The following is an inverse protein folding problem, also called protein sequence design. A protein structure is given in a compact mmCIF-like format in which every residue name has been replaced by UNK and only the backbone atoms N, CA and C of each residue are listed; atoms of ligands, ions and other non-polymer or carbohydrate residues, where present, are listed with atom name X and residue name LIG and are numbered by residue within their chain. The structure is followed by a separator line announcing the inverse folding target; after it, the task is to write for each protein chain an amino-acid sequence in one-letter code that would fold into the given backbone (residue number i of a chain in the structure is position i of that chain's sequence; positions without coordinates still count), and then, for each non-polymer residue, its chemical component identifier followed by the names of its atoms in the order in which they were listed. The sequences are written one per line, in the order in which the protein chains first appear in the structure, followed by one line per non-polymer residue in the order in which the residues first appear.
data_IF_189165102227
#
_entry.id   IF_189165102227
#
_cell.length_a   1.000
_cell.length_b   1.000
_cell.length_c   1.000
_cell.angle_alpha   90.00
_cell.angle_beta   90.00
_cell.angle_gamma   90.00
#
_symmetry.space_group_name_H-M   'P 1'
#
loop_
_entity.id
_entity.type
_entity.pdbx_description
1 polymer ?
#
# COMPACT_ATOMS: atom_id res chain seq x y z
N UNK A 1 21.13 -0.92 -20.08
CA UNK A 1 19.82 -1.67 -19.71
C UNK A 1 18.83 -1.08 -19.00
N UNK A 2 19.47 -1.63 -17.72
CA UNK A 2 18.43 -1.01 -16.41
C UNK A 2 18.21 -0.06 -16.36
N UNK A 3 18.89 1.66 -16.71
CA UNK A 3 18.87 2.74 -16.70
C UNK A 3 17.00 3.07 -17.49
N UNK A 4 17.32 2.31 -18.87
CA UNK A 4 16.45 2.20 -19.75
C UNK A 4 14.76 1.96 -19.08
N UNK A 5 15.12 0.69 -18.91
CA UNK A 5 14.04 -0.13 -18.37
C UNK A 5 13.60 0.71 -17.10
N UNK A 6 14.25 1.11 -15.91
CA UNK A 6 13.92 1.80 -14.79
C UNK A 6 12.90 2.83 -15.20
N UNK A 7 13.70 3.85 -16.18
CA UNK A 7 13.00 4.73 -16.98
C UNK A 7 11.44 5.15 -17.00
N UNK A 8 11.34 4.31 -17.99
CA UNK A 8 9.77 3.43 -18.75
C UNK A 8 8.89 2.78 -17.58
N UNK A 9 10.02 2.18 -17.24
CA UNK A 9 8.79 1.50 -15.67
C UNK A 9 8.49 2.86 -14.73
N UNK A 10 9.32 3.94 -14.39
CA UNK A 10 8.77 4.69 -12.91
C UNK A 10 7.51 5.24 -13.73
N UNK A 11 7.41 5.83 -15.33
CA UNK A 11 6.70 6.52 -16.20
C UNK A 11 5.21 5.81 -15.65
N UNK A 12 5.58 4.27 -15.84
CA UNK A 12 4.18 3.61 -15.78
C UNK A 12 3.30 3.51 -14.26
N UNK A 13 4.51 2.99 -13.53
CA UNK A 13 4.21 3.09 -12.11
C UNK A 13 3.76 4.53 -11.69
N UNK A 14 3.72 5.51 -12.38
CA UNK A 14 3.81 6.67 -11.86
C UNK A 14 1.73 7.00 -11.76
N UNK A 15 1.56 6.16 -12.97
CA UNK A 15 0.24 6.48 -13.39
C UNK A 15 -1.25 6.12 -12.73
N UNK A 16 -0.83 4.52 -11.93
CA UNK A 16 -1.50 3.68 -10.71
C UNK A 16 -2.18 5.16 -9.73
N UNK A 17 -0.52 5.41 -9.58
CA UNK A 17 -0.82 5.86 -7.97
C UNK A 17 -1.57 7.77 -8.27
N UNK A 18 -1.31 7.99 -9.38
CA UNK A 18 -1.98 9.36 -9.64
C UNK A 18 -3.59 9.15 -9.88
N UNK A 19 -4.07 8.12 -10.57
CA UNK A 19 -5.36 7.66 -10.73
C UNK A 19 -6.20 7.40 -9.76
N UNK A 20 -5.46 6.62 -8.54
CA UNK A 20 -6.27 6.17 -7.30
C UNK A 20 -6.04 7.52 -6.21
N UNK A 21 -5.73 8.52 -6.33
CA UNK A 21 -5.36 9.49 -5.26
C UNK A 21 -6.39 10.93 -5.79
N UNK A 22 -6.55 10.88 -7.25
CA UNK A 22 -7.01 11.81 -8.13
C UNK A 22 -8.40 12.15 -7.57
N UNK A 23 -9.54 11.08 -7.82
CA UNK A 23 -11.12 11.14 -7.48
C UNK A 23 -11.43 11.27 -5.35
N UNK A 24 -10.25 10.86 -4.77
CA UNK A 24 -10.42 11.67 -3.77
C UNK A 24 -9.96 13.14 -3.24
N UNK A 25 -9.31 13.73 -4.24
CA UNK A 25 -8.73 15.06 -4.42
C UNK A 25 -9.97 15.72 -4.84
N UNK A 26 -10.17 15.03 -6.10
CA UNK A 26 -11.49 15.69 -6.66
C UNK A 26 -12.52 15.96 -5.97
N UNK A 27 -13.27 15.40 -5.33
CA UNK A 27 -14.30 15.21 -4.33
C UNK A 27 -14.41 16.17 -3.42
N UNK A 28 -12.73 16.08 -2.97
CA UNK A 28 -12.75 17.63 -1.93
C UNK A 28 -12.79 18.98 -2.68
N UNK A 29 -12.91 19.12 -4.12
CA UNK A 29 -12.48 20.28 -4.91
C UNK A 29 -13.99 20.60 -5.74
N UNK A 30 -14.83 19.83 -5.17
CA UNK A 30 -16.10 20.04 -6.32
C UNK A 30 -16.53 21.53 -6.02
N UNK A 31 -16.52 21.93 -4.65
CA UNK A 31 -16.96 22.99 -4.09
C UNK A 31 -15.95 24.37 -4.21
N UNK A 32 -14.71 23.83 -5.16
CA UNK A 32 -13.87 24.85 -5.46
C UNK A 32 -13.78 25.15 -6.93
N UNK A 33 -13.14 26.48 -6.99
CA UNK A 33 -13.12 27.31 -8.38
C UNK A 33 -12.16 26.26 -9.47
N UNK A 34 -12.49 26.27 -10.75
CA UNK A 34 -11.75 25.83 -11.31
C UNK A 34 -10.33 25.54 -12.28
N UNK A 35 -9.73 26.66 -11.50
CA UNK A 35 -7.80 26.69 -11.42
C UNK A 35 -7.83 26.51 -10.50
N UNK A 36 -8.62 26.24 -9.02
CA UNK A 36 -7.90 25.66 -7.91
C UNK A 36 -7.85 23.94 -8.49
N UNK A 37 -9.02 23.36 -9.37
CA UNK A 37 -8.36 21.93 -9.84
C UNK A 37 -7.74 21.61 -10.50
N UNK A 38 -6.91 22.57 -11.27
CA UNK A 38 -6.17 22.87 -12.43
C UNK A 38 -4.66 22.45 -11.57
N UNK A 39 -4.81 23.67 -10.34
CA UNK A 39 -3.66 23.75 -9.72
C UNK A 39 -3.43 22.58 -8.87
N UNK A 40 -4.20 21.63 -8.13
CA UNK A 40 -4.07 20.77 -7.65
C UNK A 40 -4.13 19.52 -8.21
N UNK A 41 -4.07 19.28 -9.36
CA UNK A 41 -3.41 18.05 -10.08
C UNK A 41 -2.09 18.04 -10.55
N UNK A 42 -1.79 19.52 -10.69
CA UNK A 42 -0.29 19.94 -10.74
C UNK A 42 0.49 19.77 -9.53
N UNK A 43 0.23 20.05 -8.63
CA UNK A 43 0.76 19.79 -7.27
C UNK A 43 0.56 18.89 -6.78
N UNK A 44 -0.26 17.44 -7.04
CA UNK A 44 -0.49 16.13 -6.83
C UNK A 44 0.52 14.89 -7.73
N UNK A 45 0.58 15.57 -9.15
CA UNK A 45 1.76 14.84 -9.81
C UNK A 45 3.37 15.36 -8.98
N UNK A 46 3.38 16.78 -8.99
CA UNK A 46 4.66 16.88 -8.14
C UNK A 46 5.28 17.08 -6.80
N UNK A 47 3.61 16.33 -6.15
CA UNK A 47 4.21 15.63 -4.90
C UNK A 47 4.64 14.29 -4.89
N UNK A 48 4.29 13.65 -5.32
CA UNK A 48 4.40 12.27 -5.92
C UNK A 48 6.05 11.93 -6.69
N UNK A 49 6.32 12.61 -7.46
CA UNK A 49 7.52 13.16 -7.91
C UNK A 49 8.68 13.91 -6.87
N UNK A 50 8.48 14.69 -5.77
CA UNK A 50 8.88 15.00 -4.91
C UNK A 50 9.43 14.21 -3.60
N UNK A 51 7.82 13.03 -3.16
CA UNK A 51 7.62 12.32 -2.59
C UNK A 51 9.42 10.86 -2.58
N UNK A 52 9.15 10.84 -3.76
CA UNK A 52 10.13 10.04 -4.52
C UNK A 52 11.40 10.24 -4.16
N UNK A 53 11.46 11.73 -4.90
CA UNK A 53 13.02 12.19 -4.74
C UNK A 53 13.33 12.27 -3.18
N UNK A 54 12.80 12.79 -2.16
CA UNK A 54 12.97 13.03 -0.52
C UNK A 54 13.06 11.14 -0.03
N UNK A 55 12.16 10.43 -0.95
CA UNK A 55 12.81 8.67 -0.11
C UNK A 55 14.62 8.57 -0.87
N UNK A 56 14.42 8.91 -1.75
CA UNK A 56 16.18 8.72 -3.02
C UNK A 56 16.93 9.12 -2.05
N UNK A 57 16.55 10.34 -1.43
CA UNK A 57 17.59 11.25 -0.63
C UNK A 57 17.99 10.57 0.99
N UNK A 58 16.83 10.02 1.56
CA UNK A 58 17.04 10.15 2.81
C UNK A 58 17.38 8.41 3.28
N UNK A 59 17.66 7.41 2.28
CA UNK A 59 17.71 6.35 1.88
C UNK A 59 19.05 5.87 1.21
N UNK A 60 20.53 5.30 1.94
CA UNK A 60 21.21 5.71 1.57
C UNK A 60 21.90 3.67 0.77
N UNK A 61 21.11 3.00 1.57
CA UNK A 61 21.03 1.69 1.07
C UNK A 61 20.08 0.97 0.44
N UNK A 62 19.17 1.52 -0.99
CA UNK A 62 17.78 1.14 -1.03
C UNK A 62 17.83 -0.37 -0.95
N UNK A 63 19.02 -1.30 -1.62
CA UNK A 63 19.02 -3.15 -1.62
C UNK A 63 18.47 -3.30 -0.33
N UNK A 64 18.67 -2.62 0.76
CA UNK A 64 18.58 -3.55 2.36
C UNK A 64 16.88 -2.85 2.81
N UNK A 65 16.25 -2.08 1.93
CA UNK A 65 14.85 -1.64 2.71
C UNK A 65 14.02 -2.27 1.59
N UNK A 66 14.10 -2.46 0.47
CA UNK A 66 13.39 -3.01 -0.65
C UNK A 66 12.49 -4.11 -0.32
N UNK A 67 13.41 -5.15 0.63
CA UNK A 67 13.00 -6.52 0.83
C UNK A 67 11.65 -5.97 2.19
N UNK A 68 12.39 -4.95 3.23
CA UNK A 68 11.40 -5.05 4.12
C UNK A 68 9.77 -4.04 3.65
N UNK A 69 10.00 -3.46 2.70
CA UNK A 69 8.72 -2.32 1.99
C UNK A 69 7.65 -3.89 1.39
N UNK A 70 8.51 -4.62 0.48
CA UNK A 70 7.92 -5.74 0.34
C UNK A 70 7.05 -6.81 0.92
N UNK A 71 7.66 -7.25 1.68
CA UNK A 71 7.30 -7.96 3.17
C UNK A 71 5.88 -7.16 3.27
N UNK A 72 5.95 -5.90 4.34
CA UNK A 72 5.09 -5.31 5.11
C UNK A 72 4.05 -4.51 4.05
N UNK A 73 3.68 -4.15 3.06
CA UNK A 73 3.15 -3.83 2.06
C UNK A 73 3.04 -5.28 1.52
N UNK A 74 3.46 -6.24 0.86
CA UNK A 74 2.88 -7.20 0.45
C UNK A 74 1.83 -8.20 1.17
N UNK A 75 2.35 -8.71 2.66
CA UNK A 75 1.42 -8.64 3.11
C UNK A 75 0.01 -8.10 3.80
N UNK A 76 0.05 -7.08 3.48
CA UNK A 76 -0.81 -6.23 3.77
C UNK A 76 -1.88 -5.95 2.94
N UNK A 77 -1.50 -5.97 1.70
CA UNK A 77 -2.02 -5.96 0.31
C UNK A 77 -2.71 -7.66 -0.24
N UNK A 78 -1.96 -8.45 0.14
CA UNK A 78 -2.64 -10.17 0.04
C UNK A 78 -3.10 -10.61 0.55
N UNK A 79 -3.14 -10.55 2.18
CA UNK A 79 -3.59 -11.24 3.47
C UNK A 79 -4.75 -9.60 4.42
N UNK A 80 -4.48 -8.54 4.72
CA UNK A 80 -5.22 -7.75 5.62
C UNK A 80 -5.98 -7.25 4.73
N UNK A 81 -6.09 -6.38 3.77
CA UNK A 81 -6.95 -5.79 3.13
C UNK A 81 -7.77 -6.57 2.53
N UNK A 82 -7.92 -7.60 1.69
CA UNK A 82 -9.12 -8.62 1.18
C UNK A 82 -10.01 -9.04 1.87
N UNK A 83 -9.73 -9.72 3.31
CA UNK A 83 -10.74 -9.82 4.19
C UNK A 83 -11.43 -8.27 5.22
N UNK A 84 -11.06 -7.06 4.76
CA UNK A 84 -11.23 -6.12 5.69
C UNK A 84 -12.15 -5.73 4.42
N UNK A 85 -11.43 -5.74 3.71
CA UNK A 85 -12.70 -5.03 2.47
C UNK A 85 -14.06 -6.22 2.54
N UNK A 86 -13.81 -7.59 2.38
CA UNK A 86 -14.98 -8.21 2.42
C UNK A 86 -15.71 -8.03 3.61
N UNK A 87 -15.20 -7.31 4.77
CA UNK A 87 -15.90 -7.58 6.31
C UNK A 87 -16.93 -6.57 6.17
N UNK A 88 -16.03 -5.35 5.50
CA UNK A 88 -17.06 -4.09 5.17
C UNK A 88 -17.90 -4.13 4.28
N UNK A 89 -17.60 -4.88 3.33
CA UNK A 89 -18.73 -4.75 1.96
C UNK A 89 -20.09 -5.90 2.10
N UNK A 90 -19.53 -6.79 2.88
CA UNK A 90 -20.54 -8.27 2.82
C UNK A 90 -20.66 -7.66 4.38
N UNK A 91 -20.95 -6.89 5.58
CA UNK A 91 -21.56 -6.88 6.66
C UNK A 91 -22.67 -7.05 6.65
N UNK A 92 -23.78 -6.04 5.96
CA UNK A 92 -25.05 -6.03 5.83
C UNK A 92 -25.79 -7.16 5.46
N UNK A 93 -24.99 -8.27 4.44
CA UNK A 93 -25.78 -9.06 4.03
C UNK A 93 -25.77 -10.26 4.56
N UNK A 94 -24.40 -10.72 5.47
CA UNK A 94 -24.36 -11.44 6.62
C UNK A 94 -25.07 -11.42 8.12
N UNK A 95 -25.27 -10.12 8.10
CA UNK A 95 -26.05 -9.68 9.41
C UNK A 95 -27.81 -10.58 9.08
N UNK A 96 -28.30 -10.54 7.85
CA UNK A 96 -29.61 -10.29 7.17
C UNK A 96 -30.28 -12.11 7.18
N UNK A 97 -28.82 -12.94 6.74
CA UNK A 97 -28.59 -14.47 6.48
C UNK A 97 -29.10 -15.17 7.88
N UNK A 98 -28.24 -15.37 8.14
CA UNK A 98 -27.98 -16.21 9.40
C UNK A 98 -26.74 -16.26 10.42
N UNK A 99 -27.25 -16.66 11.52
CA UNK A 99 -26.03 -16.18 12.65
C UNK A 99 -24.95 -16.84 12.75
N UNK A 100 -25.02 -18.21 12.48
CA UNK A 100 -23.72 -19.02 11.85
C UNK A 100 -22.96 -18.72 10.99
N UNK A 101 -23.86 -18.81 9.29
CA UNK A 101 -22.52 -17.97 8.36
C UNK A 101 -22.45 -16.64 8.99
N UNK A 102 -22.47 -15.35 9.51
CA UNK A 102 -22.22 -14.55 10.02
C UNK A 102 -21.10 -14.62 10.61
N UNK A 103 -20.97 -15.62 11.96
CA UNK A 103 -20.36 -15.89 12.93
C UNK A 103 -18.60 -16.41 12.39
N UNK A 104 -18.77 -17.50 11.19
CA UNK A 104 -17.96 -18.63 10.60
C UNK A 104 -17.14 -17.03 9.63
N UNK A 105 -17.72 -16.46 9.00
CA UNK A 105 -17.24 -15.53 7.70
C UNK A 105 -16.43 -14.57 8.48
N UNK A 106 -17.12 -14.28 9.82
CA UNK A 106 -15.97 -13.36 10.43
C UNK A 106 -14.36 -13.57 11.02
N UNK A 107 -15.31 -15.16 11.91
CA UNK A 107 -14.32 -15.64 12.35
C UNK A 107 -12.54 -16.49 11.00
N UNK A 108 -13.28 -16.21 10.25
CA UNK A 108 -12.42 -16.98 8.90
C UNK A 108 -11.88 -15.22 8.57
N UNK A 109 -12.34 -13.92 8.76
CA UNK A 109 -11.67 -13.03 8.29
C UNK A 109 -10.77 -12.65 9.61
N UNK A 110 -10.62 -12.70 10.25
CA UNK A 110 -10.17 -12.55 11.74
C UNK A 110 -9.21 -13.68 11.50
N UNK A 111 -8.84 -14.47 11.13
CA UNK A 111 -7.68 -15.63 10.82
C UNK A 111 -6.90 -15.30 9.98
N UNK A 112 -7.68 -15.03 8.81
CA UNK A 112 -6.25 -14.49 7.92
C UNK A 112 -6.00 -13.10 8.23
N UNK A 113 -6.73 -11.82 8.80
CA UNK A 113 -5.85 -10.79 9.26
C UNK A 113 -4.48 -11.08 10.07
N UNK A 114 -5.13 -12.46 10.79
CA UNK A 114 -3.91 -12.82 12.17
C UNK A 114 -2.56 -13.40 11.43
N UNK A 115 -2.89 -14.30 10.45
CA UNK A 115 -2.07 -14.77 9.60
C UNK A 115 -1.31 -13.62 8.72
N UNK A 116 -1.66 -12.41 8.40
CA UNK A 116 -0.96 -11.61 7.70
C UNK A 116 -0.19 -10.91 8.51
N UNK A 117 -0.81 -10.25 9.69
CA UNK A 117 0.54 -9.68 10.94
C UNK A 117 1.28 -10.53 10.96
N UNK A 118 1.16 -11.92 11.34
CA UNK A 118 2.02 -13.36 12.05
C UNK A 118 3.17 -13.10 10.30
N UNK A 119 2.66 -13.45 8.98
CA UNK A 119 3.50 -13.19 8.11
C UNK A 119 4.39 -11.57 7.87
N UNK A 120 3.89 -10.50 8.43
CA UNK A 120 4.66 -9.44 8.46
C UNK A 120 5.90 -9.63 9.55
N UNK A 121 5.56 -9.73 10.46
CA UNK A 121 5.96 -9.66 12.00
C UNK A 121 7.33 -10.55 11.60
N UNK A 122 7.00 -12.12 11.08
CA UNK A 122 8.36 -13.05 10.42
C UNK A 122 8.84 -12.49 9.82
N UNK A 123 8.40 -12.18 8.69
CA UNK A 123 9.19 -11.79 7.21
C UNK A 123 10.17 -10.48 8.00
N UNK A 124 9.76 -9.47 8.42
CA UNK A 124 10.04 -7.82 8.81
C UNK A 124 11.44 -8.58 10.31
N UNK A 125 11.09 -9.69 10.70
CA UNK A 125 12.20 -10.00 11.47
C UNK A 125 13.33 -11.15 11.09
N UNK A 126 12.97 -11.68 9.96
CA UNK A 126 13.59 -12.22 8.93
C UNK A 126 14.82 -11.24 8.13
N UNK A 127 14.30 -10.64 7.37
CA UNK A 127 15.30 -9.21 6.63
C UNK A 127 15.65 -8.72 7.95
N UNK A 128 15.42 -7.88 9.05
CA UNK A 128 15.92 -7.63 9.97
C UNK A 128 17.73 -8.62 10.50
N UNK A 129 17.25 -9.75 10.44
CA UNK A 129 17.94 -10.95 10.85
C UNK A 129 19.52 -10.75 9.96
N UNK A 130 19.01 -10.74 8.78
CA UNK A 130 19.57 -10.82 7.41
C UNK A 130 21.01 -9.51 7.28
N UNK A 131 20.20 -8.04 8.18
CA UNK A 131 20.98 -6.80 7.71
C UNK A 131 22.12 -6.92 9.19
N UNK A 132 21.38 -7.42 9.87
CA UNK A 132 22.32 -7.75 11.41
C UNK A 132 23.37 -8.80 11.15
N UNK A 133 23.60 -9.80 10.32
CA UNK A 133 24.49 -10.63 10.44
C UNK A 133 25.52 -9.68 9.03
N UNK A 134 24.83 -9.17 8.30
CA UNK A 134 26.03 -8.70 7.11
C UNK A 134 26.40 -6.91 7.73
N UNK A 135 26.09 -6.58 9.20
CA UNK A 135 27.00 -5.62 9.61
C UNK A 135 28.08 -6.44 10.66
N UNK A 136 28.28 -7.31 11.22
CA UNK A 136 29.03 -7.94 11.60
C UNK A 136 30.41 -7.95 10.55
N UNK A 137 31.75 -7.90 11.33
CA UNK A 137 32.85 -7.93 10.70
C UNK A 137 33.29 -9.32 10.59
#
# INVERSE_FOLDING_TARGET
MLLLTNYCGYLIQHYPVYEMLWPSVQSRLNEANNSATVFMDFALRYAVVVLSFGLAYVIPNFKDIVPFVGVTTGMMLALFFPPLLETVAFYDCWKKSSLFTFIFNVALNVFYISLGILFMIVGVYSNYQVLSKQNRP
#
